data_IF_411553775739
#
_entry.id   IF_411553775739
#
_cell.length_a   1.000
_cell.length_b   1.000
_cell.length_c   1.000
_cell.angle_alpha   90.00
_cell.angle_beta   90.00
_cell.angle_gamma   90.00
#
_symmetry.space_group_name_H-M   'P 1'
#
loop_
_entity.id
_entity.type
_entity.pdbx_description
1 polymer ?
#
# COMPACT_ATOMS: atom_id res chain seq x y z
N UNK A 1 -42.54 36.82 34.52
CA UNK A 1 -41.89 37.21 33.61
C UNK A 1 -40.41 37.02 33.57
N UNK A 2 -39.87 37.85 34.69
CA UNK A 2 -38.11 37.28 34.66
C UNK A 2 -37.42 36.76 34.92
N UNK A 3 -37.97 35.64 35.53
CA UNK A 3 -37.67 34.46 35.75
C UNK A 3 -38.08 33.10 34.46
N UNK A 4 -38.64 33.56 33.64
CA UNK A 4 -39.33 32.60 32.39
C UNK A 4 -37.94 33.20 30.99
N UNK A 5 -37.47 34.58 31.16
CA UNK A 5 -36.56 34.92 30.34
C UNK A 5 -35.63 34.26 30.66
N UNK A 6 -34.81 34.26 31.85
CA UNK A 6 -33.50 33.68 32.22
C UNK A 6 -33.46 32.24 31.72
N UNK A 7 -34.31 31.19 31.97
CA UNK A 7 -34.84 29.98 31.82
C UNK A 7 -34.93 30.09 29.88
N UNK A 8 -35.45 31.07 29.95
CA UNK A 8 -35.43 31.06 28.28
C UNK A 8 -33.89 31.00 27.17
N UNK A 9 -33.46 31.91 28.29
CA UNK A 9 -31.64 32.20 27.46
C UNK A 9 -30.59 30.97 28.25
N UNK A 10 -31.00 30.44 28.91
CA UNK A 10 -30.02 28.95 29.51
C UNK A 10 -30.80 28.02 28.22
N UNK A 11 -31.56 28.09 28.02
CA UNK A 11 -31.77 26.81 27.20
C UNK A 11 -31.32 27.11 25.86
N UNK A 12 -31.38 28.65 25.19
CA UNK A 12 -30.79 29.26 23.98
C UNK A 12 -29.51 28.63 24.07
N UNK A 13 -28.86 29.40 25.37
CA UNK A 13 -27.49 28.85 25.24
C UNK A 13 -26.96 27.55 25.44
N UNK A 14 -27.86 26.86 26.10
CA UNK A 14 -27.36 25.23 26.09
C UNK A 14 -28.09 24.77 24.49
N UNK A 15 -28.84 25.17 24.00
CA UNK A 15 -28.91 24.62 22.67
C UNK A 15 -27.86 25.27 21.67
N UNK A 16 -27.15 26.76 21.78
CA UNK A 16 -25.85 26.85 20.88
C UNK A 16 -24.74 26.26 21.50
N UNK A 17 -24.35 25.48 22.31
CA UNK A 17 -23.52 24.76 22.76
C UNK A 17 -23.48 23.13 22.37
N UNK A 18 -24.88 22.70 22.23
CA UNK A 18 -25.31 21.47 22.23
C UNK A 18 -25.47 20.77 20.49
N UNK A 19 -25.61 21.65 19.60
CA UNK A 19 -25.62 21.82 18.37
C UNK A 19 -24.49 21.37 17.60
N UNK A 20 -23.83 20.40 17.20
CA UNK A 20 -22.54 20.10 16.41
C UNK A 20 -22.96 21.41 15.30
N UNK A 21 -22.27 22.79 15.02
CA UNK A 21 -22.73 23.33 14.14
C UNK A 21 -21.85 22.47 12.79
N UNK A 22 -22.92 21.86 12.25
CA UNK A 22 -22.84 21.73 10.90
C UNK A 22 -22.66 22.57 10.06
N UNK A 23 -20.88 22.99 9.84
CA UNK A 23 -20.12 23.48 9.34
C UNK A 23 -20.34 22.73 7.78
N UNK A 24 -21.59 23.47 6.63
CA UNK A 24 -21.06 23.03 5.75
C UNK A 24 -19.86 22.90 5.03
N UNK A 25 -19.83 21.80 4.64
CA UNK A 25 -18.81 21.35 3.65
C UNK A 25 -18.73 21.21 2.45
N UNK A 26 -19.45 22.50 2.06
CA UNK A 26 -19.53 22.77 1.44
C UNK A 26 -17.80 23.96 0.72
N UNK A 27 -17.70 25.03 1.73
CA UNK A 27 -16.38 25.26 1.40
C UNK A 27 -15.39 24.40 1.48
N UNK A 28 -15.31 23.08 1.86
CA UNK A 28 -14.05 22.05 1.42
C UNK A 28 -14.10 21.57 -0.11
N UNK A 29 -15.69 21.17 -0.45
CA UNK A 29 -15.32 20.62 -1.40
C UNK A 29 -15.70 21.49 -2.77
N UNK A 30 -15.99 23.17 -2.72
CA UNK A 30 -16.30 23.83 -3.53
C UNK A 30 -15.22 23.89 -4.95
N UNK A 31 -14.27 24.15 -4.52
CA UNK A 31 -13.00 23.93 -4.99
C UNK A 31 -12.88 22.83 -5.92
N UNK A 32 -13.83 21.68 -6.13
CA UNK A 32 -13.83 20.52 -6.54
C UNK A 32 -14.65 20.22 -7.64
N UNK A 33 -15.89 20.82 -7.34
CA UNK A 33 -17.07 21.27 -8.47
C UNK A 33 -16.82 21.64 -9.30
N UNK A 34 -15.65 22.80 -9.96
CA UNK A 34 -15.88 23.37 -10.48
C UNK A 34 -14.38 22.91 -12.07
N UNK A 35 -13.49 21.50 -11.20
CA UNK A 35 -12.32 21.71 -12.01
C UNK A 35 -12.44 20.43 -13.02
N UNK A 36 -13.68 19.30 -12.88
CA UNK A 36 -13.96 18.19 -13.43
C UNK A 36 -12.66 17.22 -13.16
N UNK A 37 -11.69 17.45 -12.37
CA UNK A 37 -10.67 16.27 -11.96
C UNK A 37 -10.94 15.17 -11.56
N UNK A 38 -10.28 14.69 -11.32
CA UNK A 38 -10.11 13.33 -10.29
C UNK A 38 -9.50 13.83 -9.00
N UNK A 39 -10.24 13.71 -8.15
CA UNK A 39 -9.95 13.64 -6.61
C UNK A 39 -9.17 12.82 -6.06
N UNK A 40 -7.90 12.68 -5.46
CA UNK A 40 -8.17 11.40 -4.70
C UNK A 40 -8.47 11.91 -3.39
N UNK A 41 -9.15 10.97 -2.73
CA UNK A 41 -9.31 10.98 -1.14
C UNK A 41 -8.89 9.86 -0.47
N UNK A 42 -8.25 10.45 0.59
CA UNK A 42 -7.34 9.50 1.56
C UNK A 42 -8.28 9.37 2.94
N UNK A 43 -8.60 8.39 3.69
CA UNK A 43 -9.52 8.12 4.63
C UNK A 43 -8.49 7.27 5.79
N UNK A 44 -8.56 7.68 7.17
CA UNK A 44 -7.71 7.71 8.04
C UNK A 44 -8.79 6.81 9.49
N UNK A 45 -8.78 5.91 9.91
CA UNK A 45 -9.76 5.31 11.11
C UNK A 45 -8.83 4.75 12.23
N UNK A 46 -9.32 5.33 13.33
CA UNK A 46 -9.03 4.78 14.75
C UNK A 46 -10.17 4.15 15.45
N UNK A 47 -9.94 3.12 16.02
CA UNK A 47 -10.97 2.31 16.70
C UNK A 47 -10.70 3.08 18.12
N UNK A 48 -12.25 3.32 18.68
CA UNK A 48 -12.49 4.44 20.08
C UNK A 48 -11.50 3.79 21.09
N UNK A 49 -11.54 2.37 21.14
CA UNK A 49 -11.33 1.42 22.65
C UNK A 49 -10.16 -0.05 22.29
N UNK A 50 -9.86 0.41 21.22
CA UNK A 50 -8.72 -0.40 20.53
C UNK A 50 -7.34 -0.11 19.79
N UNK A 51 -6.52 -0.67 19.53
CA UNK A 51 -5.02 0.07 18.75
C UNK A 51 -5.68 -0.33 17.77
N UNK A 52 -7.15 -0.38 17.09
CA UNK A 52 -7.35 -1.24 15.48
C UNK A 52 -7.44 0.18 14.40
N UNK A 53 -6.96 -0.07 13.25
CA UNK A 53 -6.85 1.26 12.50
C UNK A 53 -6.89 0.71 10.95
N UNK A 54 -7.70 1.59 10.48
CA UNK A 54 -8.09 1.57 8.98
C UNK A 54 -7.86 2.71 8.02
N UNK A 55 -7.21 2.31 7.03
CA UNK A 55 -6.84 3.18 6.03
C UNK A 55 -7.66 2.65 4.62
N UNK A 56 -8.35 4.39 4.15
CA UNK A 56 -9.45 3.69 2.96
C UNK A 56 -8.48 5.17 2.10
N UNK A 57 -8.34 4.39 0.97
CA UNK A 57 -8.21 5.06 -0.27
C UNK A 57 -8.50 4.74 -1.47
N UNK A 58 -8.83 5.99 -2.06
CA UNK A 58 -9.80 6.00 -3.53
C UNK A 58 -9.61 7.01 -4.24
N UNK A 59 -10.31 7.30 -5.85
CA UNK A 59 -10.22 7.95 -6.07
C UNK A 59 -11.96 8.60 -6.66
N UNK A 60 -12.46 10.00 -6.56
CA UNK A 60 -13.18 10.13 -6.71
C UNK A 60 -13.39 11.10 -7.76
N UNK A 61 -14.99 11.47 -8.39
CA UNK A 61 -15.30 12.20 -9.83
C UNK A 61 -16.33 13.49 -8.97
N UNK A 62 -16.89 14.16 -9.27
CA UNK A 62 -17.96 14.88 -9.16
C UNK A 62 -19.16 14.26 -10.68
N UNK A 63 -20.12 14.19 -9.82
CA UNK A 63 -21.22 13.55 -10.34
C UNK A 63 -22.49 15.01 -11.17
N UNK A 64 -23.07 14.29 -11.85
CA UNK A 64 -24.24 15.25 -12.46
C UNK A 64 -25.30 16.02 -11.05
N UNK A 65 -25.07 15.21 -10.31
CA UNK A 65 -25.97 16.00 -9.41
C UNK A 65 -24.82 16.62 -8.06
N UNK A 66 -24.21 16.50 -8.39
CA UNK A 66 -22.97 17.45 -7.56
C UNK A 66 -22.55 16.85 -6.24
N UNK A 67 -22.67 15.53 -6.27
CA UNK A 67 -21.44 14.82 -5.22
C UNK A 67 -20.18 13.90 -6.14
N UNK A 68 -19.61 13.70 -4.75
CA UNK A 68 -18.32 12.88 -5.07
C UNK A 68 -18.71 11.42 -5.18
N UNK A 69 -18.52 10.95 -6.26
CA UNK A 69 -18.62 9.41 -6.48
C UNK A 69 -17.11 8.45 -6.32
N UNK A 70 -16.98 7.70 -6.11
CA UNK A 70 -16.01 6.51 -6.32
C UNK A 70 -15.39 6.44 -7.93
N UNK A 71 -14.66 6.49 -8.74
CA UNK A 71 -14.65 5.82 -10.04
C UNK A 71 -14.15 4.84 -9.84
N UNK A 72 -13.70 4.05 -8.91
CA UNK A 72 -13.04 2.54 -8.65
C UNK A 72 -13.73 1.96 -6.86
N UNK A 73 -13.67 0.65 -6.91
CA UNK A 73 -13.55 0.28 -5.36
C UNK A 73 -12.47 1.09 -4.60
N UNK A 74 -12.72 2.14 -3.19
CA UNK A 74 -12.08 1.96 -2.27
C UNK A 74 -11.13 1.11 -2.14
N UNK A 75 -9.87 1.09 -2.08
CA UNK A 75 -9.22 -0.14 -1.22
C UNK A 75 -9.09 0.36 0.50
N UNK A 76 -9.17 -0.39 1.43
CA UNK A 76 -9.65 -0.90 2.57
C UNK A 76 -8.05 -1.79 3.32
N UNK A 77 -7.37 -0.78 3.81
CA UNK A 77 -6.74 -1.70 4.64
C UNK A 77 -7.09 -1.78 6.56
N UNK A 78 -6.87 -2.47 7.02
CA UNK A 78 -7.16 -2.67 8.09
C UNK A 78 -6.28 -3.33 9.37
N UNK A 79 -5.84 -2.88 10.18
CA UNK A 79 -4.74 -3.42 11.30
C UNK A 79 -5.18 -4.10 12.52
N UNK A 80 -5.36 -4.87 13.10
CA UNK A 80 -5.91 -5.51 14.87
C UNK A 80 -4.45 -4.89 15.48
N UNK A 81 -3.18 -5.21 14.87
CA UNK A 81 -2.33 -5.87 15.54
C UNK A 81 -0.68 -4.41 15.00
N UNK A 82 -0.24 -3.89 15.67
CA UNK A 82 1.10 -3.15 15.45
C UNK A 82 2.07 -4.19 15.67
N UNK A 83 2.36 -4.81 14.70
CA UNK A 83 3.53 -5.50 14.54
C UNK A 83 4.90 -4.66 14.28
N UNK A 84 5.37 -4.34 15.60
CA UNK A 84 6.51 -4.03 15.70
C UNK A 84 7.92 -4.75 15.18
N UNK A 85 8.18 -4.72 13.70
CA UNK A 85 9.76 -5.46 12.87
C UNK A 85 11.09 -4.43 12.93
N UNK A 86 11.68 -4.24 13.87
CA UNK A 86 12.74 -3.52 13.29
C UNK A 86 13.03 -2.65 13.22
N UNK A 87 12.30 -1.78 13.93
CA UNK A 87 11.85 -0.31 13.87
C UNK A 87 11.48 0.07 12.62
N UNK A 88 10.63 -0.57 11.87
CA UNK A 88 9.77 0.13 10.34
C UNK A 88 8.41 -0.55 10.35
N UNK A 89 7.55 0.77 10.86
CA UNK A 89 6.31 0.14 10.81
C UNK A 89 5.45 0.05 8.82
N UNK A 90 5.63 -1.29 9.02
CA UNK A 90 4.19 -1.41 8.01
C UNK A 90 3.00 -1.49 8.54
N UNK A 91 2.43 -0.87 8.85
CA UNK A 91 0.86 -0.44 9.55
C UNK A 91 -0.29 -1.44 8.91
N UNK A 92 0.31 -1.96 7.68
CA UNK A 92 -0.81 -2.86 7.15
C UNK A 92 -0.08 -3.97 6.54
N UNK A 93 -1.04 -5.10 6.42
CA UNK A 93 -0.36 -6.30 5.69
C UNK A 93 -1.32 -6.30 4.26
N UNK A 94 -1.11 -6.68 3.39
CA UNK A 94 -1.48 -6.64 2.02
C UNK A 94 -2.94 -8.20 1.89
N UNK A 95 -2.40 -9.16 2.98
CA UNK A 95 -3.21 -10.13 2.76
C UNK A 95 -4.88 -9.55 3.74
N UNK A 96 -4.78 -8.28 4.47
CA UNK A 96 -6.21 -7.43 5.13
C UNK A 96 -6.53 -6.40 4.09
N UNK A 97 -6.07 -6.28 2.85
CA UNK A 97 -7.03 -5.54 2.20
C UNK A 97 -8.12 -5.82 1.55
N UNK A 98 -9.44 -5.04 1.62
CA UNK A 98 -10.75 -4.92 1.28
C UNK A 98 -11.28 -4.35 0.32
N UNK A 99 -12.28 -3.90 -0.13
CA UNK A 99 -12.81 -3.30 -1.39
C UNK A 99 -14.18 -2.57 -0.40
N UNK A 100 -14.17 -1.42 -0.83
CA UNK A 100 -15.82 -0.85 -0.01
C UNK A 100 -16.50 -1.18 -1.76
N UNK A 101 -17.63 -1.27 -1.55
CA UNK A 101 -19.00 -1.45 -2.63
C UNK A 101 -19.12 -0.21 -2.93
N UNK A 102 -19.14 0.93 -2.39
CA UNK A 102 -19.34 2.37 -2.69
C UNK A 102 -19.00 3.66 -1.70
N UNK A 103 -18.49 4.34 -2.14
CA UNK A 103 -17.76 5.46 -1.54
C UNK A 103 -18.53 6.91 -2.16
N UNK A 104 -19.52 7.36 -1.23
CA UNK A 104 -19.86 8.76 -1.69
C UNK A 104 -20.41 10.12 -0.67
N UNK A 105 -19.45 11.02 -1.41
CA UNK A 105 -19.51 12.23 -0.15
C UNK A 105 -20.73 13.26 -0.96
N UNK A 106 -21.99 13.17 -0.41
CA UNK A 106 -23.10 14.13 -0.62
C UNK A 106 -22.63 16.05 -0.08
N UNK A 107 -22.06 16.41 -0.74
CA UNK A 107 -21.81 17.82 -0.09
C UNK A 107 -22.63 18.45 0.31
N UNK A 108 -24.11 18.72 -0.06
CA UNK A 108 -25.27 19.55 -0.09
C UNK A 108 -25.44 19.09 1.61
N UNK A 109 -25.75 17.83 1.03
CA UNK A 109 -26.28 17.05 3.00
C UNK A 109 -25.01 17.40 4.20
N UNK A 110 -23.96 17.30 3.61
CA UNK A 110 -22.55 17.34 4.09
C UNK A 110 -22.33 16.02 5.24
N UNK A 111 -23.16 15.21 3.99
CA UNK A 111 -22.65 13.58 4.26
C UNK A 111 -22.04 12.95 3.71
N UNK A 112 -21.52 11.74 4.25
CA UNK A 112 -20.52 10.32 3.79
C UNK A 112 -20.96 9.16 3.70
N UNK A 113 -21.59 8.05 3.01
CA UNK A 113 -21.94 6.99 2.38
C UNK A 113 -20.78 5.93 2.24
N UNK A 114 -20.59 4.71 3.13
CA UNK A 114 -19.90 3.91 2.64
C UNK A 114 -19.85 2.28 2.72
N UNK A 115 -20.13 1.81 1.96
CA UNK A 115 -21.07 0.57 1.79
C UNK A 115 -22.16 0.14 2.14
N UNK A 116 -23.28 1.55 1.80
CA UNK A 116 -24.37 1.99 1.76
C UNK A 116 -25.06 2.32 2.84
N UNK A 117 -23.27 2.52 4.05
CA UNK A 117 -24.31 3.07 5.57
C UNK A 117 -23.46 4.71 5.53
N UNK A 118 -24.58 5.60 5.54
CA UNK A 118 -24.49 7.15 5.57
C UNK A 118 -23.93 7.61 6.96
N UNK A 119 -23.35 8.06 7.25
CA UNK A 119 -22.51 9.17 8.40
C UNK A 119 -23.27 10.49 8.21
N UNK A 120 -22.91 11.49 9.17
CA UNK A 120 -22.58 12.98 8.77
C UNK A 120 -21.24 13.26 8.86
N UNK A 121 -20.61 13.82 7.73
CA UNK A 121 -19.69 14.51 7.55
C UNK A 121 -19.85 15.92 8.22
N UNK A 122 -18.27 16.08 9.61
CA UNK A 122 -18.31 17.55 9.63
C UNK A 122 -16.63 18.17 9.28
N UNK A 123 -16.48 19.32 8.66
CA UNK A 123 -15.91 19.52 8.08
C UNK A 123 -15.48 20.99 8.73
N UNK A 124 -13.72 20.86 8.63
CA UNK A 124 -13.43 22.35 9.07
C UNK A 124 -12.84 23.35 7.95
N UNK A 125 -12.51 24.36 8.55
CA UNK A 125 -12.19 25.43 6.86
C UNK A 125 -10.57 25.38 7.01
N UNK A 126 -10.05 24.06 7.55
CA UNK A 126 -8.50 24.37 7.50
C UNK A 126 -8.72 22.73 6.27
N UNK A 127 -9.30 22.18 6.12
CA UNK A 127 -9.11 21.22 4.77
C UNK A 127 -9.11 19.93 5.34
N UNK A 128 -9.75 19.70 6.47
CA UNK A 128 -9.98 18.66 7.19
C UNK A 128 -12.06 17.86 7.11
N UNK A 129 -11.82 16.78 6.89
CA UNK A 129 -13.39 16.33 7.49
C UNK A 129 -13.18 14.98 7.94
N UNK A 130 -13.77 14.67 9.25
CA UNK A 130 -14.59 14.09 9.91
C UNK A 130 -15.86 13.27 10.28
N UNK A 131 -15.59 12.39 10.48
CA UNK A 131 -17.26 11.30 10.76
C UNK A 131 -17.02 10.33 11.66
N UNK A 132 -17.95 9.55 12.03
CA UNK A 132 -17.88 8.08 13.27
C UNK A 132 -18.73 7.58 12.51
N UNK A 133 -18.47 6.14 12.59
CA UNK A 133 -18.99 4.74 12.22
C UNK A 133 -18.40 3.19 12.81
N UNK A 134 -19.38 2.66 13.52
CA UNK A 134 -18.68 1.75 14.08
C UNK A 134 -17.91 1.74 15.07
N UNK A 135 -17.85 2.74 15.97
CA UNK A 135 -16.81 2.97 16.84
C UNK A 135 -15.40 3.43 16.49
N UNK A 136 -15.17 3.66 15.13
CA UNK A 136 -14.18 4.44 14.76
C UNK A 136 -14.30 5.88 14.27
N UNK A 137 -13.30 6.57 15.14
CA UNK A 137 -13.01 7.83 14.59
C UNK A 137 -12.45 8.20 13.06
N UNK A 138 -13.06 8.54 12.13
CA UNK A 138 -12.52 8.57 10.71
C UNK A 138 -11.95 10.15 9.81
N UNK A 139 -10.90 10.44 10.14
CA UNK A 139 -10.30 11.74 9.40
C UNK A 139 -10.03 11.32 7.82
N UNK A 140 -10.93 12.43 6.98
CA UNK A 140 -10.94 12.40 5.37
C UNK A 140 -9.94 13.62 5.01
N UNK A 141 -9.02 13.63 4.30
CA UNK A 141 -8.73 14.18 3.47
C UNK A 141 -9.10 13.95 1.86
N UNK A 142 -9.30 15.38 0.91
CA UNK A 142 -9.30 15.50 -0.23
C UNK A 142 -8.35 16.02 -1.14
N UNK A 143 -7.82 15.90 -2.20
CA UNK A 143 -6.63 16.58 -3.09
C UNK A 143 -7.46 16.50 -4.50
N UNK A 144 -7.03 17.38 -5.57
CA UNK A 144 -7.36 17.16 -6.90
C UNK A 144 -6.02 16.70 -7.52
N UNK A 145 -6.13 15.73 -8.28
CA UNK A 145 -4.97 15.39 -8.91
C UNK A 145 -4.52 16.33 -10.06
N UNK A 146 -4.97 17.08 -10.47
CA UNK A 146 -4.79 18.09 -11.65
C UNK A 146 -4.78 17.34 -12.67
N UNK A 147 -5.36 16.47 -12.91
CA UNK A 147 -6.12 15.69 -14.17
C UNK A 147 -7.60 14.82 -14.32
N UNK A 148 -7.98 15.25 -15.31
CA UNK A 148 -9.14 14.69 -15.21
C UNK A 148 -9.34 13.09 -15.19
N UNK A 149 -8.22 12.43 -15.78
CA UNK A 149 -8.41 11.12 -16.02
C UNK A 149 -7.61 10.60 -14.41
N UNK A 150 -8.25 9.67 -13.48
CA UNK A 150 -7.62 9.11 -12.65
C UNK A 150 -6.37 8.03 -12.62
N UNK A 151 -5.25 8.44 -12.08
CA UNK A 151 -4.37 7.45 -12.16
C UNK A 151 -4.53 6.24 -11.66
N UNK A 152 -3.47 5.23 -11.74
CA UNK A 152 -3.85 3.95 -11.07
C UNK A 152 -3.57 4.12 -9.71
N UNK A 153 -4.26 3.43 -8.49
CA UNK A 153 -4.11 3.60 -7.42
C UNK A 153 -3.36 2.76 -6.34
N UNK A 154 -1.87 3.10 -6.43
CA UNK A 154 -0.79 2.16 -5.78
C UNK A 154 -0.87 2.03 -4.13
N UNK A 155 -2.14 1.82 -3.64
CA UNK A 155 -1.97 1.60 -2.32
C UNK A 155 -3.08 0.44 -1.54
N UNK A 156 -2.22 -0.28 -0.63
CA UNK A 156 -2.70 -1.52 0.03
C UNK A 156 -1.94 -2.58 -1.27
N UNK A 157 -1.66 -2.11 -2.14
CA UNK A 157 -0.93 -3.43 -3.07
C UNK A 157 0.74 -3.71 -2.12
N UNK A 158 1.12 -4.73 -2.22
CA UNK A 158 2.48 -5.29 -1.67
C UNK A 158 3.14 -4.28 -2.30
N UNK A 159 4.41 -4.30 -1.53
CA UNK A 159 5.83 -3.11 -2.01
C UNK A 159 6.23 -4.37 -3.50
N UNK A 160 5.86 -4.35 -4.29
CA UNK A 160 5.92 -5.39 -5.50
C UNK A 160 5.46 -4.74 -7.10
N UNK A 161 5.93 -4.64 -7.88
CA UNK A 161 5.52 -4.14 -9.22
C UNK A 161 4.86 -4.74 -10.10
N UNK A 162 3.69 -3.67 -10.37
CA UNK A 162 2.84 -4.37 -11.32
C UNK A 162 3.41 -5.68 -12.38
N UNK A 163 2.87 -6.90 -12.58
CA UNK A 163 3.12 -8.43 -13.17
C UNK A 163 3.53 -7.80 -14.41
N UNK A 164 3.90 -7.06 -15.36
CA UNK A 164 4.49 -6.78 -16.37
C UNK A 164 5.79 -7.18 -17.02
N UNK A 165 5.55 -8.61 -16.66
CA UNK A 165 6.38 -9.67 -16.73
C UNK A 165 7.95 -9.21 -16.64
N UNK A 166 8.73 -9.67 -15.39
CA UNK A 166 9.81 -9.58 -14.76
C UNK A 166 11.15 -8.74 -16.21
N UNK A 167 11.67 -8.14 -16.26
CA UNK A 167 12.56 -8.24 -17.26
C UNK A 167 13.77 -8.38 -16.58
N UNK A 168 13.72 -9.64 -15.84
CA UNK A 168 15.01 -10.31 -15.54
C UNK A 168 15.53 -11.46 -16.06
N UNK A 169 16.39 -11.72 -17.01
CA UNK A 169 16.62 -12.98 -17.55
C UNK A 169 17.58 -13.74 -17.45
N UNK A 170 17.54 -14.62 -17.52
CA UNK A 170 18.12 -16.02 -16.75
C UNK A 170 18.75 -16.87 -18.27
N UNK A 171 20.26 -16.71 -18.48
CA UNK A 171 20.87 -17.73 -18.98
C UNK A 171 21.72 -18.96 -18.89
N UNK A 172 21.05 -20.31 -19.30
CA UNK A 172 21.73 -21.39 -18.61
C UNK A 172 22.56 -22.18 -19.89
N UNK A 173 24.17 -22.24 -19.40
CA UNK A 173 25.07 -22.95 -20.08
C UNK A 173 25.48 -24.43 -19.37
N UNK A 174 25.84 -25.73 -20.40
CA UNK A 174 26.48 -26.29 -19.99
C UNK A 174 28.17 -25.55 -19.75
N UNK A 175 28.68 -26.21 -18.56
CA UNK A 175 30.52 -25.96 -18.69
C UNK A 175 30.75 -27.16 -18.85
N UNK A 176 30.22 -27.98 -17.91
CA UNK A 176 31.56 -29.91 -17.86
C UNK A 176 30.37 -30.70 -17.74
N UNK A 177 30.76 -31.94 -18.45
CA UNK A 177 29.59 -33.23 -18.10
C UNK A 177 31.23 -34.72 -17.16
N UNK A 178 30.55 -34.99 -16.56
CA UNK A 178 31.05 -36.61 -15.73
C UNK A 178 30.26 -37.69 -15.56
N UNK A 179 30.83 -38.65 -15.40
CA UNK A 179 30.10 -40.02 -15.07
C UNK A 179 29.62 -39.75 -13.27
N UNK A 180 28.08 -40.07 -13.24
CA UNK A 180 28.25 -39.72 -12.15
C UNK A 180 28.98 -40.84 -10.77
N UNK A 181 29.64 -40.04 -9.72
CA UNK A 181 30.45 -41.16 -8.99
C UNK A 181 29.94 -41.86 -8.59
N UNK A 182 28.66 -41.95 -8.18
CA UNK A 182 28.28 -43.13 -7.35
C UNK A 182 26.96 -44.17 -8.26
N UNK A 183 27.42 -43.76 -10.16
CA UNK A 183 25.94 -44.39 -10.59
C UNK A 183 26.93 -44.03 -11.92
N UNK A 184 27.85 -44.84 -12.50
CA UNK A 184 28.78 -44.49 -13.88
C UNK A 184 28.07 -44.76 -14.71
N UNK A 185 26.72 -45.34 -14.86
CA UNK A 185 25.59 -45.68 -15.66
C UNK A 185 24.87 -44.37 -16.32
N UNK A 186 24.87 -43.16 -14.59
CA UNK A 186 24.53 -42.08 -15.22
C UNK A 186 25.73 -41.16 -15.63
N UNK A 187 25.06 -39.63 -15.96
CA UNK A 187 26.11 -38.54 -16.61
C UNK A 187 25.36 -37.34 -15.44
N UNK A 188 26.42 -37.15 -14.83
CA UNK A 188 26.12 -35.61 -13.84
C UNK A 188 26.76 -34.37 -15.12
N UNK A 189 25.78 -33.63 -14.95
CA UNK A 189 26.00 -32.08 -15.96
C UNK A 189 26.47 -30.73 -15.06
N UNK A 190 27.60 -29.61 -14.78
CA UNK A 190 27.51 -28.82 -14.46
C UNK A 190 27.27 -27.95 -15.09
N UNK A 191 26.51 -26.81 -14.82
CA UNK A 191 25.93 -25.71 -15.42
C UNK A 191 25.91 -24.77 -14.63
N UNK A 192 26.63 -23.17 -15.50
CA UNK A 192 26.67 -21.76 -15.26
C UNK A 192 25.17 -21.44 -15.87
N UNK A 193 24.93 -20.65 -14.66
CA UNK A 193 23.58 -19.85 -14.90
C UNK A 193 24.44 -18.32 -14.68
N UNK A 194 23.63 -17.64 -15.59
CA UNK A 194 23.45 -16.09 -15.45
C UNK A 194 22.54 -15.57 -15.06
N UNK A 195 22.31 -14.32 -14.30
CA UNK A 195 20.68 -13.72 -13.78
C UNK A 195 21.23 -12.55 -14.49
N UNK A 196 20.75 -11.39 -15.51
CA UNK A 196 20.55 -10.20 -16.06
C UNK A 196 19.69 -9.41 -15.55
N UNK A 197 19.77 -8.31 -14.95
CA UNK A 197 18.53 -7.17 -14.60
C UNK A 197 18.75 -6.81 -15.82
N UNK A 198 16.87 -6.78 -16.60
CA UNK A 198 17.03 -5.87 -17.64
C UNK A 198 16.25 -4.54 -17.04
N UNK A 199 15.53 -5.01 -15.84
CA UNK A 199 14.92 -3.39 -15.33
C UNK A 199 15.07 -1.80 -15.96
N UNK A 200 14.57 -1.46 -15.40
CA UNK A 200 15.22 0.24 -15.51
C UNK A 200 15.73 0.91 -13.78
N UNK A 201 15.82 -0.11 -12.97
CA UNK A 201 16.16 -0.25 -11.93
C UNK A 201 16.45 -1.40 -11.20
N UNK A 202 17.15 -1.06 -9.43
CA UNK A 202 17.83 -1.97 -9.00
C UNK A 202 17.19 -2.94 -8.62
N UNK A 203 17.64 -3.84 -8.71
CA UNK A 203 16.97 -5.32 -7.30
C UNK A 203 17.62 -5.76 -7.02
N UNK A 204 17.00 -5.81 -5.33
CA UNK A 204 18.12 -6.15 -4.28
C UNK A 204 17.94 -7.84 -3.84
N UNK A 205 16.59 -8.55 -4.77
CA UNK A 205 17.08 -9.85 -4.72
C UNK A 205 15.73 -10.60 -6.06
N UNK A 206 16.23 -11.43 -6.34
CA UNK A 206 15.56 -12.63 -7.86
C UNK A 206 15.18 -13.89 -6.86
N UNK A 207 13.98 -14.25 -7.57
CA UNK A 207 13.60 -15.56 -7.01
C UNK A 207 13.60 -16.39 -8.50
N UNK A 208 14.20 -17.21 -8.49
CA UNK A 208 13.88 -18.51 -9.63
C UNK A 208 13.59 -19.52 -8.96
N UNK A 209 12.37 -20.30 -9.76
CA UNK A 209 11.73 -21.77 -9.61
C UNK A 209 12.43 -22.35 -10.34
N UNK A 210 12.45 -23.92 -9.95
CA UNK A 210 12.87 -24.83 -11.28
C UNK A 210 11.68 -25.50 -11.61
N UNK A 211 11.81 -25.25 -13.18
CA UNK A 211 10.99 -25.70 -14.37
C UNK A 211 10.69 -26.93 -14.80
N UNK A 212 9.89 -28.16 -14.83
CA UNK A 212 10.16 -29.65 -15.40
C UNK A 212 10.30 -30.39 -14.15
N UNK A 213 10.35 -29.70 -12.93
CA UNK A 213 10.64 -30.60 -11.41
C UNK A 213 11.78 -31.30 -11.41
N UNK A 214 12.82 -31.19 -12.32
CA UNK A 214 14.52 -31.52 -11.73
C UNK A 214 14.90 -30.37 -10.53
N UNK A 215 15.82 -31.08 -9.57
CA UNK A 215 16.38 -30.86 -8.44
C UNK A 215 17.61 -30.76 -8.86
N UNK A 216 18.95 -29.54 -8.36
CA UNK A 216 19.85 -29.39 -8.72
C UNK A 216 20.83 -30.82 -7.62
N UNK A 217 21.53 -31.35 -8.13
CA UNK A 217 22.63 -32.41 -6.88
C UNK A 217 23.16 -30.99 -5.68
N UNK A 218 24.26 -30.32 -6.55
CA UNK A 218 24.76 -29.51 -5.95
C UNK A 218 24.61 -27.89 -6.44
N UNK A 219 24.59 -26.98 -5.68
CA UNK A 219 24.07 -25.54 -6.41
C UNK A 219 25.24 -24.63 -5.11
N UNK A 220 25.93 -23.47 -5.62
CA UNK A 220 26.77 -22.43 -4.98
C UNK A 220 25.99 -20.90 -5.31
N UNK A 221 26.66 -19.98 -4.95
CA UNK A 221 26.34 -18.39 -5.10
C UNK A 221 24.93 -18.18 -5.31
N UNK A 222 24.37 -18.53 -4.33
CA UNK A 222 22.77 -18.81 -4.20
C UNK A 222 22.08 -19.29 -2.97
N UNK A 223 20.91 -18.72 -2.52
CA UNK A 223 20.33 -18.87 -1.23
C UNK A 223 19.40 -20.56 -2.28
N UNK A 224 19.09 -21.45 -1.21
CA UNK A 224 17.93 -22.41 -1.75
C UNK A 224 16.91 -22.39 -0.68
N UNK A 225 15.68 -22.54 -1.23
CA UNK A 225 14.64 -22.31 -0.56
C UNK A 225 13.40 -23.85 -0.76
N UNK A 226 13.78 -24.58 -0.77
CA UNK A 226 12.38 -25.95 -1.40
C UNK A 226 13.19 -25.72 -3.07
N UNK A 227 12.23 -25.62 -3.83
CA UNK A 227 12.27 -25.67 -5.05
C UNK A 227 12.52 -24.51 -5.33
N UNK A 228 12.67 -23.91 -4.56
CA UNK A 228 13.38 -22.20 -5.75
C UNK A 228 14.80 -21.80 -4.73
N UNK A 229 15.41 -20.94 -5.60
CA UNK A 229 16.84 -19.88 -5.68
C UNK A 229 16.56 -18.79 -5.60
N UNK A 230 17.21 -17.67 -4.72
CA UNK A 230 17.43 -16.55 -4.71
C UNK A 230 18.70 -16.38 -4.52
N UNK A 231 19.02 -14.66 -4.53
CA UNK A 231 20.33 -14.22 -4.63
C UNK A 231 21.03 -14.61 -3.03
N UNK A 232 22.09 -14.86 -2.98
CA UNK A 232 22.84 -14.98 -1.42
C UNK A 232 22.77 -13.38 -0.59
N UNK A 233 23.07 -13.73 0.71
CA UNK A 233 23.15 -12.81 1.71
C UNK A 233 24.13 -11.42 1.45
N UNK A 234 25.08 -11.92 0.84
CA UNK A 234 26.28 -10.91 0.33
C UNK A 234 26.15 -10.14 -0.88
N UNK A 235 25.07 -10.44 -1.86
CA UNK A 235 24.81 -9.80 -3.25
C UNK A 235 23.29 -9.33 -2.50
N UNK A 236 23.90 -7.51 -2.29
CA UNK A 236 23.26 -6.53 -1.88
C UNK A 236 22.17 -6.08 -2.51
N UNK A 237 22.10 -6.17 -4.14
CA UNK A 237 21.70 -5.26 -5.40
C UNK A 237 22.30 -5.42 -6.36
N UNK A 238 21.56 -5.86 -7.34
CA UNK A 238 22.12 -5.74 -8.82
C UNK A 238 21.61 -4.52 -10.08
N UNK A 239 22.07 -3.56 -10.27
CA UNK A 239 22.06 -2.97 -10.74
C UNK A 239 21.26 -2.62 -12.33
N UNK A 240 20.55 -1.87 -12.82
CA UNK A 240 20.61 -1.89 -14.29
C UNK A 240 21.40 -2.73 -15.00
N UNK A 241 21.45 -3.46 -15.86
CA UNK A 241 22.09 -4.39 -17.00
C UNK A 241 23.04 -5.26 -16.42
N UNK A 242 23.97 -5.37 -15.01
CA UNK A 242 24.35 -5.91 -14.13
C UNK A 242 23.73 -7.45 -14.21
N UNK A 243 24.59 -8.28 -14.41
CA UNK A 243 24.60 -9.75 -13.77
C UNK A 243 25.05 -10.56 -12.68
N UNK A 244 24.29 -11.16 -12.18
CA UNK A 244 24.57 -12.66 -11.16
C UNK A 244 25.28 -13.35 -11.64
N UNK A 245 25.78 -14.22 -11.52
CA UNK A 245 26.17 -15.88 -11.77
C UNK A 245 26.64 -16.93 -10.48
N UNK A 246 26.01 -17.78 -10.76
CA UNK A 246 25.66 -18.76 -9.88
C UNK A 246 26.06 -20.36 -10.98
N UNK A 247 26.01 -21.61 -10.26
CA UNK A 247 26.42 -22.44 -10.75
C UNK A 247 25.69 -23.52 -10.05
N UNK A 248 25.81 -25.03 -10.42
CA UNK A 248 25.08 -26.26 -10.25
C UNK A 248 25.48 -27.47 -10.80
N UNK A 249 25.27 -28.41 -10.02
CA UNK A 249 25.52 -29.66 -10.85
C UNK A 249 24.15 -30.29 -10.73
N UNK A 250 23.60 -31.37 -12.03
CA UNK A 250 22.38 -31.95 -11.92
C UNK A 250 22.20 -32.99 -12.86
N UNK A 251 21.58 -34.08 -12.86
CA UNK A 251 21.38 -35.20 -13.83
C UNK A 251 20.22 -35.17 -14.38
N UNK A 252 19.57 -33.94 -14.62
CA UNK A 252 18.86 -33.69 -15.76
C UNK A 252 19.34 -32.80 -17.12
N UNK A 253 19.01 -33.32 -18.13
CA UNK A 253 19.91 -32.54 -19.21
C UNK A 253 18.85 -31.11 -19.27
N UNK A 254 19.77 -29.90 -19.82
CA UNK A 254 18.78 -28.79 -20.08
C UNK A 254 17.94 -28.03 -19.09
N UNK A 255 18.75 -28.13 -17.99
CA UNK A 255 17.57 -27.44 -16.65
C UNK A 255 17.16 -25.98 -16.79
N UNK A 256 15.72 -25.77 -16.65
CA UNK A 256 15.50 -24.52 -16.85
C UNK A 256 14.98 -23.61 -15.68
N UNK A 257 14.86 -22.59 -15.86
CA UNK A 257 14.35 -21.17 -14.63
C UNK A 257 13.33 -20.72 -14.97
N UNK A 258 12.29 -20.31 -14.21
CA UNK A 258 11.06 -19.49 -14.41
C UNK A 258 11.92 -18.13 -13.35
N UNK A 259 11.45 -16.86 -13.45
CA UNK A 259 11.46 -15.91 -12.65
C UNK A 259 10.29 -15.82 -11.63
N UNK A 260 10.03 -15.87 -11.05
CA UNK A 260 9.09 -16.05 -9.86
C UNK A 260 8.61 -15.38 -9.10
N UNK A 261 10.00 -14.56 -8.65
CA UNK A 261 9.74 -12.92 -7.83
C UNK A 261 11.05 -11.93 -7.90
N UNK A 262 10.53 -10.75 -8.04
CA UNK A 262 12.34 -10.14 -7.35
C UNK A 262 11.59 -8.57 -6.38
N UNK A 263 12.56 -8.64 -6.05
CA UNK A 263 12.77 -7.44 -5.28
C UNK A 263 13.04 -6.05 -5.53
N UNK A 264 12.77 -5.14 -5.69
CA UNK A 264 13.23 -3.81 -5.81
C UNK A 264 14.04 -3.02 -4.55
N UNK A 265 15.05 -2.57 -5.22
CA UNK A 265 15.76 -2.02 -4.93
C UNK A 265 15.28 -0.30 -4.36
N UNK A 266 14.69 0.43 -3.40
CA UNK A 266 14.53 1.68 -3.16
C UNK A 266 15.42 1.96 -2.75
N UNK A 267 15.99 3.49 -3.34
CA UNK A 267 16.45 4.45 -2.61
C UNK A 267 15.74 5.19 -2.05
N UNK A 268 15.82 5.28 -0.19
CA UNK A 268 15.09 5.39 0.85
C UNK A 268 15.19 7.12 0.44
N UNK A 269 13.55 7.48 -0.16
CA UNK A 269 13.38 9.24 0.59
C UNK A 269 14.02 9.42 1.11
N UNK A 270 14.42 11.03 1.21
CA UNK A 270 14.67 11.44 2.46
C UNK A 270 13.52 11.56 3.25
N UNK A 271 13.25 10.91 4.26
CA UNK A 271 12.29 11.04 5.13
C UNK A 271 12.61 12.78 6.07
N UNK A 272 11.68 13.54 5.46
CA UNK A 272 11.50 14.86 5.77
C UNK A 272 11.20 14.56 7.56
N UNK A 273 12.39 14.41 8.21
CA UNK A 273 12.33 14.16 10.02
C UNK A 273 11.64 15.65 10.18
N UNK A 274 9.93 15.54 10.27
CA UNK A 274 9.79 16.44 11.13
C UNK A 274 10.14 16.12 12.41
N UNK A 275 11.10 17.15 13.14
CA UNK A 275 11.45 17.70 14.51
C UNK A 275 10.26 17.90 14.98
N UNK A 276 9.50 17.15 15.68
CA UNK A 276 8.50 17.96 16.66
C UNK A 276 9.52 18.44 17.89
N UNK A 277 9.31 19.91 17.60
CA UNK A 277 9.93 20.91 18.97
C UNK A 277 8.71 20.98 19.50
N UNK A 278 8.17 19.95 20.14
CA UNK A 278 7.09 20.08 21.49
C UNK A 278 7.83 20.57 22.55
N UNK A 279 8.45 21.74 22.84
CA UNK A 279 8.74 22.11 24.05
C UNK A 279 7.71 22.87 24.62
N UNK A 280 7.11 22.57 25.94
CA UNK A 280 6.83 23.21 27.08
C UNK A 280 5.23 24.27 26.49
N UNK A 281 4.16 23.53 26.72
CA UNK A 281 3.23 24.57 27.06
C UNK A 281 2.44 23.86 28.05
N UNK A 282 2.87 22.83 29.03
CA UNK A 282 1.93 22.62 30.34
C UNK A 282 1.52 23.54 31.24
N UNK A 283 0.23 23.70 31.64
CA UNK A 283 -0.47 24.35 32.60
C UNK A 283 -1.54 25.75 32.38
N UNK A 284 -2.52 25.58 31.84
CA UNK A 284 -3.38 26.89 32.06
C UNK A 284 -4.87 26.01 33.13
N UNK A 285 -4.82 26.50 34.35
CA UNK A 285 -5.75 26.64 35.75
C UNK A 285 -7.06 26.45 34.80
#
# INVERSE_FOLDING_TARGET
>A
MKIIIIILIICLNYYSFSAPINQSCNNLFNQFLQSNDCIVASVSGVHKYSLAQEGLKGFLQVTSDGKLNQTAPFTRLQTYETTCYKNKLQPFSVHDAFYTKSFVIDIANSSIQIDGVTNSLFCDDQGFAHFIQNDFYYSLIVRGTGSKNCPSLQFGEPCGIPDNGFKITTKVELEEQWNYPQDQSKIEYKYKVTVTNSETYAVSNVILGFVGGWTPVQIWSVNVQGDTVSFPDWLSSLAPGASHVFGFTSLATNPTFKVVGSVRQYNSFPVLSYREEYSEVTKFY
#
